data_IF_523409840349
#
_entry.id   IF_523409840349
#
_cell.length_a   1.000
_cell.length_b   1.000
_cell.length_c   1.000
_cell.angle_alpha   90.00
_cell.angle_beta   90.00
_cell.angle_gamma   90.00
#
_symmetry.space_group_name_H-M   'P 1'
#
loop_
_entity.id
_entity.type
_entity.pdbx_description
1 polymer ?
#
# COMPACT_ATOMS: atom_id res chain seq x y z
N UNK A 1 22.19 -12.27 18.00
CA UNK A 1 21.37 -10.52 18.34
C UNK A 1 20.85 -10.74 19.62
N UNK A 2 21.15 -9.32 19.75
CA UNK A 2 20.48 -9.27 21.53
C UNK A 2 18.87 -8.58 21.35
N UNK A 3 17.83 -9.72 22.03
CA UNK A 3 16.67 -9.04 21.64
C UNK A 3 16.23 -7.58 22.04
N UNK A 4 17.31 -6.69 22.84
CA UNK A 4 17.19 -5.32 23.03
C UNK A 4 17.41 -4.82 21.78
N UNK A 5 17.73 -5.40 20.62
CA UNK A 5 18.49 -4.32 19.61
C UNK A 5 17.15 -4.75 18.75
N UNK A 6 16.70 -6.14 18.47
CA UNK A 6 15.37 -6.28 17.51
C UNK A 6 14.41 -5.20 17.70
N UNK A 7 13.98 -5.19 18.85
CA UNK A 7 12.93 -3.82 19.59
C UNK A 7 13.24 -2.36 19.09
N UNK A 8 14.86 -2.31 19.06
CA UNK A 8 14.99 -0.91 18.73
C UNK A 8 14.46 -0.82 17.08
N UNK A 9 14.85 -1.80 16.66
CA UNK A 9 14.86 -1.99 14.98
C UNK A 9 13.81 -1.84 14.52
N UNK A 10 12.39 -2.46 15.30
CA UNK A 10 11.04 -2.33 14.94
C UNK A 10 10.54 -0.64 15.50
N UNK A 11 11.09 0.04 16.46
CA UNK A 11 10.56 1.23 16.63
C UNK A 11 11.84 2.25 15.53
N UNK A 12 12.50 2.05 15.26
CA UNK A 12 13.76 2.85 14.23
C UNK A 12 12.24 2.80 12.60
N UNK A 13 12.17 1.43 12.35
CA UNK A 13 11.46 1.45 11.19
C UNK A 13 9.85 1.99 11.22
N UNK A 14 8.93 1.60 12.07
CA UNK A 14 7.87 3.05 12.80
C UNK A 14 8.33 3.91 12.87
N UNK A 15 9.50 4.68 13.41
CA UNK A 15 9.66 6.32 12.98
C UNK A 15 9.90 6.48 11.89
N UNK A 16 10.31 5.79 10.67
CA UNK A 16 10.85 5.70 9.86
C UNK A 16 9.73 6.13 8.75
N UNK A 17 8.42 5.10 8.88
CA UNK A 17 7.24 5.37 8.03
C UNK A 17 6.43 6.87 8.96
N UNK A 18 6.44 6.85 9.89
CA UNK A 18 5.66 8.27 10.39
C UNK A 18 6.69 9.76 9.74
N UNK A 19 7.72 9.45 9.95
CA UNK A 19 8.71 10.90 9.20
C UNK A 19 7.74 11.12 7.51
N UNK A 20 8.15 10.21 7.29
CA UNK A 20 7.78 10.13 5.55
C UNK A 20 5.95 10.36 5.70
N UNK A 21 5.10 9.79 6.53
CA UNK A 21 4.19 10.01 6.43
C UNK A 21 3.99 11.66 6.74
N UNK A 22 4.91 12.62 7.50
CA UNK A 22 4.72 13.78 7.84
C UNK A 22 5.19 14.13 6.31
N UNK A 23 6.42 13.99 5.80
CA UNK A 23 6.66 14.42 4.48
C UNK A 23 5.63 14.34 3.41
N UNK A 24 5.01 13.08 3.15
CA UNK A 24 3.70 13.82 2.47
C UNK A 24 2.72 14.35 2.91
N UNK A 25 2.04 14.15 3.77
CA UNK A 25 1.34 15.68 4.54
C UNK A 25 1.92 16.72 4.18
N UNK A 26 3.06 17.27 4.67
CA UNK A 26 3.79 18.86 4.66
C UNK A 26 3.49 18.83 2.86
N UNK A 27 4.23 18.23 2.29
CA UNK A 27 4.40 18.48 0.77
C UNK A 27 2.52 18.63 -0.27
N UNK A 28 2.06 17.91 0.49
CA UNK A 28 0.47 17.79 0.25
C UNK A 28 0.06 19.49 0.31
N UNK A 29 0.10 19.92 1.69
CA UNK A 29 -0.34 20.92 1.99
C UNK A 29 0.20 22.47 1.71
N UNK A 30 1.77 21.90 1.61
CA UNK A 30 2.55 23.12 0.49
C UNK A 30 2.05 23.48 -1.16
N UNK A 31 1.36 22.65 -1.56
CA UNK A 31 1.03 22.59 -3.21
C UNK A 31 -0.33 22.86 -3.28
N UNK A 32 -1.18 23.05 -1.43
CA UNK A 32 -2.52 23.25 -1.71
C UNK A 32 -3.64 21.88 -2.33
N UNK A 33 -2.78 20.49 -2.39
CA UNK A 33 -2.96 19.46 -2.95
C UNK A 33 -3.78 18.67 -2.17
N UNK A 34 -4.48 17.79 -2.11
CA UNK A 34 -4.98 16.43 -1.14
C UNK A 34 -4.36 15.49 -1.75
N UNK A 35 -4.05 14.59 -0.96
CA UNK A 35 -3.24 13.29 -1.46
C UNK A 35 -4.58 12.24 -1.74
N UNK A 36 -4.37 11.49 -2.86
CA UNK A 36 -5.47 10.74 -3.68
C UNK A 36 -5.81 9.26 -2.93
N UNK A 37 -7.13 9.20 -2.46
CA UNK A 37 -7.68 8.07 -1.71
C UNK A 37 -7.89 6.75 -2.77
N UNK A 38 -7.80 5.98 -2.50
CA UNK A 38 -7.32 4.52 -2.63
C UNK A 38 -9.12 4.11 -2.88
N UNK A 39 -10.25 4.60 -2.76
CA UNK A 39 -11.39 4.22 -3.13
C UNK A 39 -11.93 5.19 -4.55
N UNK A 40 -10.78 6.11 -4.78
CA UNK A 40 -11.21 6.79 -6.30
C UNK A 40 -11.20 6.35 -7.31
N UNK A 41 -12.07 6.39 -8.38
CA UNK A 41 -11.92 5.68 -9.46
C UNK A 41 -10.12 6.35 -9.95
N UNK A 42 -9.02 5.23 -10.62
CA UNK A 42 -7.63 5.62 -10.95
C UNK A 42 -7.96 6.33 -12.54
N UNK A 43 -7.05 7.66 -12.16
CA UNK A 43 -6.62 8.56 -13.70
C UNK A 43 -5.85 8.91 -13.08
N UNK A 44 -5.39 9.55 -14.67
CA UNK A 44 -3.37 10.17 -14.59
C UNK A 44 -3.72 11.15 -13.88
N UNK A 45 -4.56 11.86 -13.99
CA UNK A 45 -4.66 13.32 -13.27
C UNK A 45 -5.42 13.47 -11.82
N UNK A 46 -6.11 12.12 -11.21
CA UNK A 46 -6.04 11.92 -9.64
C UNK A 46 -4.84 11.41 -9.41
N UNK A 47 -4.08 10.85 -9.66
CA UNK A 47 -2.54 10.39 -9.63
C UNK A 47 -1.14 11.09 -9.31
N UNK A 48 -1.58 12.34 -10.01
CA UNK A 48 -0.73 13.21 -10.37
C UNK A 48 0.34 13.68 -9.08
N UNK A 49 -0.34 14.12 -7.81
CA UNK A 49 -0.40 14.34 -6.41
C UNK A 49 0.54 13.36 -5.99
N UNK A 50 0.47 12.27 -6.18
CA UNK A 50 1.20 10.68 -5.62
C UNK A 50 2.10 10.42 -6.40
N UNK A 51 2.14 11.03 -7.58
CA UNK A 51 3.38 11.06 -8.63
C UNK A 51 4.43 12.36 -8.46
N UNK A 52 4.06 12.99 -7.69
CA UNK A 52 5.39 13.96 -7.36
C UNK A 52 6.60 13.10 -7.03
N UNK A 53 7.67 13.71 -6.69
CA UNK A 53 8.86 12.97 -6.91
C UNK A 53 9.14 12.97 -5.19
N UNK A 54 9.14 14.19 -4.58
CA UNK A 54 9.03 14.15 -3.15
C UNK A 54 7.92 12.98 -2.58
N UNK A 55 7.03 12.62 -3.06
CA UNK A 55 5.84 12.28 -2.35
C UNK A 55 6.38 10.81 -2.97
N UNK A 56 6.66 10.43 -4.10
CA UNK A 56 6.63 9.06 -4.53
C UNK A 56 8.51 8.57 -4.25
N UNK A 57 9.13 9.73 -3.37
CA UNK A 57 10.69 9.15 -3.02
C UNK A 57 9.96 8.72 -0.98
N UNK A 58 9.55 9.45 -0.80
CA UNK A 58 8.36 9.44 0.71
C UNK A 58 7.52 8.19 0.66
N UNK A 59 7.12 7.65 -0.11
CA UNK A 59 6.00 6.64 -0.32
C UNK A 59 7.02 5.31 -0.46
N UNK A 60 7.98 5.37 -1.60
CA UNK A 60 8.67 3.80 -1.14
C UNK A 60 10.07 4.16 -0.06
N UNK A 61 10.35 4.58 0.83
CA UNK A 61 10.08 4.95 1.89
C UNK A 61 9.55 3.95 2.88
N UNK A 62 7.87 4.24 3.12
CA UNK A 62 6.74 3.88 3.52
C UNK A 62 7.02 2.41 3.35
N UNK A 63 6.65 1.98 2.06
CA UNK A 63 6.65 0.56 1.46
C UNK A 63 8.23 0.15 1.84
N UNK A 64 9.49 0.73 2.04
CA UNK A 64 10.40 -0.46 2.49
C UNK A 64 10.44 -0.51 3.67
N UNK A 65 10.00 0.27 4.82
CA UNK A 65 9.81 0.36 6.09
C UNK A 65 8.82 -0.36 6.65
N UNK A 66 7.99 -0.23 6.08
CA UNK A 66 6.36 -1.16 5.97
C UNK A 66 7.08 -2.87 6.08
N UNK A 67 7.41 -3.23 4.97
CA UNK A 67 8.05 -4.82 4.59
C UNK A 67 9.03 -5.07 5.27
N UNK A 68 10.08 -4.44 5.80
CA UNK A 68 11.03 -4.86 7.06
C UNK A 68 10.51 -4.86 8.23
N UNK A 69 9.32 -4.09 8.68
CA UNK A 69 8.84 -4.23 9.73
C UNK A 69 7.98 -5.82 10.12
N UNK A 70 7.13 -5.79 8.77
CA UNK A 70 6.12 -7.32 8.41
C UNK A 70 7.25 -8.13 8.54
N UNK A 71 8.15 -8.28 7.67
CA UNK A 71 9.56 -9.15 7.83
C UNK A 71 9.99 -9.44 8.97
N UNK A 72 10.12 -8.74 10.30
CA UNK A 72 10.56 -8.32 11.59
C UNK A 72 10.14 -8.97 12.50
N UNK A 73 8.27 -8.80 13.01
CA UNK A 73 7.49 -9.51 13.39
C UNK A 73 6.93 -10.79 12.94
N UNK A 74 7.23 -11.03 11.41
CA UNK A 74 6.04 -12.29 10.80
C UNK A 74 7.35 -13.42 11.16
N UNK A 75 6.03 -14.30 11.58
CA UNK A 75 7.20 -15.79 12.45
C UNK A 75 7.67 -16.31 11.22
N UNK A 76 9.19 -17.00 11.07
CA UNK A 76 9.98 -17.63 9.98
C UNK A 76 8.55 -19.01 9.23
N UNK A 77 8.08 -19.39 9.70
CA UNK A 77 7.00 -20.06 8.99
C UNK A 77 5.87 -19.97 8.07
N UNK A 78 5.36 -18.81 8.98
CA UNK A 78 3.91 -18.15 8.38
C UNK A 78 5.42 -17.80 7.21
N UNK A 79 5.77 -16.99 7.00
CA UNK A 79 7.20 -16.38 5.63
C UNK A 79 7.27 -17.09 4.76
N UNK A 80 7.20 -18.20 4.83
CA UNK A 80 7.97 -19.22 4.01
C UNK A 80 6.19 -19.74 3.17
N UNK A 81 5.41 -19.80 3.83
CA UNK A 81 3.88 -20.52 3.65
C UNK A 81 3.09 -19.02 2.67
N UNK A 82 3.55 -18.10 3.42
CA UNK A 82 3.00 -16.69 2.82
C UNK A 82 3.62 -16.88 1.58
N UNK A 83 4.92 -16.77 1.32
CA UNK A 83 5.80 -16.39 -0.14
C UNK A 83 5.37 -17.78 -0.84
N UNK A 84 5.54 -19.13 -0.61
CA UNK A 84 4.70 -20.41 -1.34
C UNK A 84 3.70 -20.31 -2.19
N UNK A 85 2.63 -19.75 -0.98
CA UNK A 85 1.05 -19.51 -2.05
C UNK A 85 0.73 -17.87 -2.66
N UNK A 86 1.76 -17.15 -2.92
CA UNK A 86 1.54 -15.89 -3.09
C UNK A 86 0.93 -15.95 -4.83
N UNK A 87 1.31 -17.15 -5.56
CA UNK A 87 0.70 -17.35 -6.98
C UNK A 87 -0.95 -17.50 -6.69
N UNK A 88 -1.40 -17.79 -5.81
CA UNK A 88 -3.08 -17.58 -5.95
C UNK A 88 -3.85 -16.40 -6.05
N UNK A 89 -2.72 -15.00 -6.01
CA UNK A 89 -3.50 -13.63 -6.05
C UNK A 89 -3.46 -13.55 -8.02
N UNK A 90 -2.60 -13.88 -8.51
CA UNK A 90 -2.74 -14.65 -10.24
C UNK A 90 -3.32 -15.07 -10.48
N UNK A 91 -3.80 -16.44 -9.60
CA UNK A 91 -4.36 -17.43 -10.15
C UNK A 91 -5.90 -16.32 -10.31
N UNK A 92 -6.45 -16.36 -9.00
CA UNK A 92 -7.16 -15.68 -8.44
C UNK A 92 -7.84 -14.66 -9.77
N UNK A 93 -6.83 -14.00 -10.33
CA UNK A 93 -7.58 -12.39 -11.11
C UNK A 93 -7.42 -13.06 -12.37
N UNK A 94 -7.03 -14.05 -12.74
CA UNK A 94 -6.68 -14.68 -14.32
C UNK A 94 -8.38 -15.57 -14.33
N UNK A 95 -8.67 -16.13 -13.23
CA UNK A 95 -10.22 -16.78 -13.34
C UNK A 95 -11.29 -15.51 -12.91
N UNK A 96 -10.93 -14.66 -12.66
CA UNK A 96 -12.07 -13.47 -11.84
C UNK A 96 -11.71 -12.95 -13.33
N UNK A 97 -11.32 -12.82 -14.39
CA UNK A 97 -11.18 -12.19 -15.64
C UNK A 97 -11.85 -13.33 -17.14
N UNK A 98 -11.82 -14.17 -17.03
CA UNK A 98 -12.14 -15.32 -17.51
C UNK A 98 -13.80 -15.75 -17.29
N UNK A 99 -14.12 -15.40 -15.89
CA UNK A 99 -15.19 -15.49 -15.68
C UNK A 99 -16.37 -14.10 -15.87
N UNK A 100 -15.78 -13.12 -16.76
CA UNK A 100 -16.01 -11.61 -17.04
C UNK A 100 -16.86 -11.34 -15.71
N UNK A 101 -15.96 -11.41 -14.43
CA UNK A 101 -16.58 -10.87 -13.16
C UNK A 101 -16.61 -9.10 -13.39
N UNK A 102 -15.27 -8.37 -13.54
CA UNK A 102 -15.89 -6.96 -13.44
C UNK A 102 -16.71 -6.39 -14.33
N UNK A 103 -17.26 -7.30 -15.56
CA UNK A 103 -18.03 -7.15 -16.74
C UNK A 103 -19.44 -7.20 -16.05
N UNK A 104 -19.83 -8.04 -15.00
CA UNK A 104 -21.01 -8.31 -14.59
C UNK A 104 -21.12 -7.41 -13.29
N UNK A 105 -20.04 -6.79 -12.36
CA UNK A 105 -19.96 -6.22 -11.37
C UNK A 105 -20.16 -4.65 -12.13
N UNK A 106 -19.96 -4.44 -13.13
CA UNK A 106 -19.98 -2.84 -13.88
C UNK A 106 -21.46 -2.76 -13.70
N UNK A 107 -22.67 -3.64 -13.77
CA UNK A 107 -23.91 -2.99 -13.93
C UNK A 107 -24.55 -3.03 -12.53
N UNK A 108 -23.80 -3.42 -11.10
CA UNK A 108 -24.38 -3.24 -10.05
C UNK A 108 -23.21 -2.26 -9.48
N UNK A 109 -21.78 -1.93 -9.81
CA UNK A 109 -21.10 -0.79 -9.02
C UNK A 109 -21.67 0.62 -9.02
N UNK A 110 -22.50 1.00 -10.40
CA UNK A 110 -23.18 2.10 -10.16
C UNK A 110 -24.80 2.14 -9.66
N UNK A 111 -25.35 1.13 -8.78
CA UNK A 111 -26.28 1.50 -8.20
C UNK A 111 -26.06 1.70 -6.72
N UNK A 112 -24.62 1.57 -5.91
CA UNK A 112 -24.01 1.46 -4.64
C UNK A 112 -23.79 2.91 -4.78
N UNK A 113 -23.30 3.53 -5.36
CA UNK A 113 -22.97 5.45 -4.95
C UNK A 113 -24.53 6.52 -4.83
N UNK A 114 -25.46 5.79 -4.57
CA UNK A 114 -26.08 6.46 -3.53
C UNK A 114 -26.48 6.35 -1.87
N UNK A 115 -25.13 6.86 -1.02
CA UNK A 115 -25.89 7.30 0.40
C UNK A 115 -24.66 8.35 1.09
#
# INVERSE_FOLDING_TARGET
>A
MNTQDAVKDLRALSRLINTSIDQIENGMLSRGQTYPLLSEPYSTEAEKPRMAPDILAAGSIIIAAAAQLIASVRIPVTSILVTAIQYEVSSSLRGAIQAHVPEILREAGNKVQLH
#
